data_IF_255092580810
#
_entry.id   IF_255092580810
#
_cell.length_a   1.000
_cell.length_b   1.000
_cell.length_c   1.000
_cell.angle_alpha   90.00
_cell.angle_beta   90.00
_cell.angle_gamma   90.00
#
_symmetry.space_group_name_H-M   'P 1'
#
loop_
_entity.id
_entity.type
_entity.pdbx_description
1 polymer ?
#
# COMPACT_ATOMS: atom_id res chain seq x y z
N UNK A 1 3.67 -18.18 3.53
CA UNK A 1 2.72 -17.59 2.67
C UNK A 1 3.72 -16.64 1.69
N UNK A 2 3.17 -17.39 0.18
CA UNK A 2 3.86 -17.09 -1.18
C UNK A 2 5.25 -17.05 -1.12
N UNK A 3 5.68 -18.34 -2.02
CA UNK A 3 7.33 -18.73 -2.32
C UNK A 3 8.09 -17.55 -3.23
N UNK A 4 8.88 -17.39 -2.92
CA UNK A 4 10.26 -15.89 -3.53
C UNK A 4 9.87 -15.63 -4.97
N UNK A 5 9.07 -17.15 -6.13
CA UNK A 5 8.40 -17.03 -7.16
C UNK A 5 7.65 -16.28 -7.53
N UNK A 6 6.19 -16.80 -6.75
CA UNK A 6 5.08 -15.91 -6.67
C UNK A 6 5.20 -14.89 -6.25
N UNK A 7 5.82 -14.55 -5.60
CA UNK A 7 6.08 -12.74 -5.18
C UNK A 7 6.83 -11.94 -6.29
N UNK A 8 7.88 -12.32 -6.83
CA UNK A 8 8.71 -11.76 -7.89
C UNK A 8 7.41 -11.92 -9.45
N UNK A 9 6.72 -12.78 -9.83
CA UNK A 9 5.33 -13.11 -10.46
C UNK A 9 4.56 -11.94 -10.21
N UNK A 10 3.93 -11.76 -9.29
CA UNK A 10 3.05 -10.54 -8.52
C UNK A 10 3.85 -8.93 -8.63
N UNK A 11 5.46 -8.90 -8.32
CA UNK A 11 5.82 -7.57 -8.61
C UNK A 11 6.38 -7.52 -10.05
N UNK A 12 6.21 -8.55 -11.28
CA UNK A 12 6.02 -8.28 -12.41
C UNK A 12 4.83 -8.00 -13.09
N UNK A 13 3.91 -8.60 -12.68
CA UNK A 13 2.31 -7.85 -13.38
C UNK A 13 2.41 -6.95 -13.01
N UNK A 14 2.36 -6.24 -11.47
CA UNK A 14 2.45 -5.15 -10.96
C UNK A 14 3.23 -3.86 -12.08
N UNK A 15 4.55 -4.14 -11.60
CA UNK A 15 5.32 -3.54 -12.91
C UNK A 15 4.64 -3.27 -14.54
N UNK A 16 4.12 -4.09 -15.26
CA UNK A 16 4.11 -4.43 -16.37
C UNK A 16 2.44 -4.09 -16.50
N UNK A 17 1.74 -3.60 -15.57
CA UNK A 17 0.49 -2.90 -15.56
C UNK A 17 -0.54 -4.15 -15.93
N UNK A 18 -0.14 -5.60 -15.68
CA UNK A 18 -1.17 -6.37 -15.70
C UNK A 18 -1.83 -6.43 -14.28
N UNK A 19 -2.12 -5.66 -13.28
CA UNK A 19 -2.32 -5.64 -12.36
C UNK A 19 -2.96 -4.25 -12.09
N UNK A 20 -4.29 -3.56 -11.91
CA UNK A 20 -4.72 -2.66 -11.29
C UNK A 20 -4.28 -2.07 -9.78
N UNK A 21 -4.47 -3.08 -9.41
CA UNK A 21 -4.49 -3.11 -7.65
C UNK A 21 -3.96 -4.10 -7.02
N UNK A 22 -3.14 -4.46 -6.07
CA UNK A 22 -1.60 -4.79 -5.27
C UNK A 22 -2.05 -4.59 -4.08
N UNK A 23 -3.00 -5.60 -3.30
CA UNK A 23 -2.60 -5.34 -1.61
C UNK A 23 -1.50 -6.73 -0.91
N UNK A 24 -0.58 -5.27 -0.06
CA UNK A 24 0.45 -5.36 0.43
C UNK A 24 0.39 -5.47 1.81
N UNK A 25 1.17 -6.14 2.74
CA UNK A 25 1.28 -6.00 3.88
C UNK A 25 3.15 -5.37 4.05
N UNK A 26 3.34 -4.50 5.06
CA UNK A 26 4.80 -3.81 5.27
C UNK A 26 6.10 -5.40 4.86
N UNK A 27 5.62 -6.38 5.16
CA UNK A 27 6.34 -7.50 5.45
C UNK A 27 6.75 -8.22 4.10
N UNK A 28 6.28 -7.88 2.96
CA UNK A 28 6.70 -7.91 1.84
C UNK A 28 7.79 -7.71 1.36
N UNK A 29 9.08 -7.30 2.30
CA UNK A 29 10.43 -6.82 1.92
C UNK A 29 11.11 -7.05 0.67
N UNK A 30 10.28 -6.83 -0.12
CA UNK A 30 10.53 -6.43 -1.63
C UNK A 30 10.65 -5.03 -2.22
N UNK A 31 11.79 -4.69 -2.66
CA UNK A 31 11.75 -3.12 -3.26
C UNK A 31 11.00 -2.98 -4.77
N UNK A 32 9.60 -2.73 -4.30
CA UNK A 32 9.13 -2.85 -5.30
C UNK A 32 9.15 -0.92 -6.08
N UNK A 33 9.65 -1.37 -6.95
CA UNK A 33 10.21 -0.01 -7.94
C UNK A 33 9.18 -0.07 -9.35
N UNK A 34 8.07 -0.07 -9.45
CA UNK A 34 7.07 0.31 -10.57
C UNK A 34 6.74 2.12 -10.51
N UNK A 35 7.39 2.55 -11.37
CA UNK A 35 7.04 3.53 -11.33
C UNK A 35 5.82 4.39 -11.28
N UNK A 36 5.18 3.60 -12.52
CA UNK A 36 4.06 3.64 -12.64
C UNK A 36 2.66 3.95 -11.30
N UNK A 37 3.09 3.73 -10.57
CA UNK A 37 1.84 3.23 -8.85
C UNK A 37 1.60 4.89 -8.98
N UNK A 38 0.21 5.23 -8.86
CA UNK A 38 -0.47 6.44 -8.98
C UNK A 38 -0.89 6.45 -7.42
N UNK A 39 -1.37 5.42 -6.91
CA UNK A 39 -2.14 5.43 -5.30
C UNK A 39 -1.03 4.98 -4.78
N UNK A 40 -0.97 4.99 -3.10
CA UNK A 40 -0.44 4.05 -1.98
C UNK A 40 -2.02 4.44 -1.38
N UNK A 41 -2.61 2.99 -0.89
CA UNK A 41 -3.65 3.16 0.03
C UNK A 41 -3.22 2.47 1.56
N UNK A 42 -3.18 3.22 2.67
CA UNK A 42 -2.95 2.69 3.91
C UNK A 42 -4.14 2.47 4.55
N UNK A 43 -4.69 1.01 4.97
CA UNK A 43 -5.31 0.58 5.52
C UNK A 43 -5.15 0.25 6.67
N UNK A 44 -5.99 1.15 7.95
CA UNK A 44 -5.61 1.09 9.55
C UNK A 44 -4.69 2.33 9.79
N UNK A 45 -4.44 1.79 10.63
CA UNK A 45 -3.52 2.89 11.43
C UNK A 45 -1.83 2.81 11.13
N UNK A 46 -1.90 3.68 10.93
CA UNK A 46 -0.40 4.29 11.14
C UNK A 46 0.58 4.39 12.04
N UNK A 47 1.15 3.01 12.23
CA UNK A 47 2.09 3.10 13.54
C UNK A 47 3.17 4.22 14.01
N UNK A 48 4.17 4.08 12.63
CA UNK A 48 5.18 4.94 12.66
C UNK A 48 5.29 5.88 11.40
N UNK A 49 5.72 7.32 11.47
CA UNK A 49 5.16 8.45 10.20
C UNK A 49 6.30 7.71 9.45
N UNK A 50 7.36 7.45 10.10
CA UNK A 50 8.74 7.09 9.08
C UNK A 50 8.21 6.11 8.28
N UNK A 51 7.84 4.98 8.49
CA UNK A 51 7.05 3.78 7.86
C UNK A 51 6.07 4.56 6.46
N UNK A 52 4.93 5.16 6.68
CA UNK A 52 4.10 5.79 5.95
C UNK A 52 5.00 6.83 5.02
N UNK A 53 5.83 7.30 5.59
CA UNK A 53 6.93 8.42 4.44
C UNK A 53 7.44 7.41 3.55
N UNK A 54 8.04 6.26 3.95
CA UNK A 54 8.76 5.47 3.14
C UNK A 54 7.56 4.43 2.23
N UNK A 55 6.97 3.92 2.88
CA UNK A 55 5.02 3.27 1.90
C UNK A 55 4.92 4.74 0.78
N UNK A 56 3.72 5.54 1.34
CA UNK A 56 3.64 6.75 0.63
C UNK A 56 5.02 7.21 -0.55
N UNK A 57 6.23 6.93 -0.31
CA UNK A 57 7.24 7.08 -1.44
C UNK A 57 7.17 6.34 -2.66
N UNK A 58 6.28 5.32 -2.87
CA UNK A 58 6.31 4.42 -3.48
C UNK A 58 5.29 4.72 -4.85
N UNK A 59 4.63 5.53 -4.55
CA UNK A 59 3.66 6.58 -5.69
C UNK A 59 4.16 7.68 -6.03
N UNK A 60 4.23 8.04 -7.45
CA UNK A 60 4.19 9.16 -8.35
C UNK A 60 6.04 9.23 -8.61
N UNK A 61 6.56 7.80 -8.79
CA UNK A 61 7.84 7.99 -9.11
C UNK A 61 8.22 7.98 -10.52
N UNK A 62 7.44 8.28 -11.49
CA UNK A 62 7.24 8.96 -12.88
C UNK A 62 6.94 10.44 -12.87
N UNK A 63 7.01 11.28 -11.58
CA UNK A 63 6.61 12.40 -11.56
C UNK A 63 5.36 13.29 -11.70
N UNK A 64 4.49 11.94 -12.28
CA UNK A 64 2.92 12.68 -12.64
C UNK A 64 2.41 12.76 -11.15
N UNK A 65 0.94 13.15 -11.01
CA UNK A 65 0.23 13.85 -10.29
C UNK A 65 -0.09 12.11 -9.25
N UNK A 66 0.35 11.99 -8.56
CA UNK A 66 0.04 10.62 -7.35
C UNK A 66 -1.12 11.13 -6.02
N UNK A 67 -1.65 9.95 -5.55
CA UNK A 67 -1.91 10.18 -4.06
C UNK A 67 -1.50 9.08 -3.07
N UNK A 68 -1.22 9.57 -2.24
CA UNK A 68 -1.16 8.93 -1.08
C UNK A 68 -1.94 9.12 0.28
N UNK A 69 -3.11 8.10 0.48
CA UNK A 69 -4.36 7.92 1.31
C UNK A 69 -4.17 7.26 2.12
N UNK A 70 -4.60 7.84 3.34
CA UNK A 70 -4.46 7.05 4.53
C UNK A 70 -6.49 6.51 4.81
N UNK A 71 -6.66 5.19 4.87
CA UNK A 71 -8.13 4.99 4.98
C UNK A 71 -8.23 4.24 6.46
N UNK A 72 -8.89 5.60 7.25
CA UNK A 72 -8.71 4.83 8.94
C UNK A 72 -10.67 4.63 9.04
N UNK A 73 -10.66 3.46 9.65
CA UNK A 73 -12.32 3.16 10.16
C UNK A 73 -12.36 2.93 11.34
N UNK A 74 -13.58 3.83 11.80
CA UNK A 74 -13.86 3.85 13.20
C UNK A 74 -14.83 2.72 13.25
N UNK A 75 -14.43 2.07 14.94
CA UNK A 75 -15.52 1.36 15.39
C UNK A 75 -16.25 1.72 16.23
N UNK A 76 -17.74 0.68 15.82
CA UNK A 76 -19.21 1.73 16.48
C UNK A 76 -19.37 0.54 17.12
N UNK A 77 -19.34 0.90 18.62
CA UNK A 77 -20.07 -0.25 19.97
C UNK A 77 -21.53 -0.34 20.05
N UNK A 78 -21.87 -1.26 20.30
CA UNK A 78 -23.26 -1.64 20.07
C UNK A 78 -24.05 -0.64 20.74
N UNK A 79 -23.76 0.09 21.71
CA UNK A 79 -24.35 1.63 22.31
C UNK A 79 -24.45 2.34 21.33
N UNK A 80 -23.85 2.23 19.74
CA UNK A 80 -23.33 4.16 19.28
C UNK A 80 -22.31 4.51 19.42
N UNK A 81 -21.30 3.96 20.40
CA UNK A 81 -20.16 4.78 20.40
C UNK A 81 -19.35 4.36 19.69
N UNK A 82 -18.29 5.40 19.43
CA UNK A 82 -17.57 5.98 18.17
C UNK A 82 -16.15 5.53 18.92
N UNK A 83 -15.10 4.65 18.37
CA UNK A 83 -13.83 4.81 18.97
C UNK A 83 -12.93 4.69 17.51
N UNK A 84 -11.75 4.90 18.13
CA UNK A 84 -10.56 5.07 17.16
C UNK A 84 -9.67 4.13 17.16
#
# INVERSE_FOLDING_TARGET
MGSSKEKSKLVKQLTEGQQQVFTATNALGLGINAPTIQAVVHVGTIRKMRHYAQESGRAGRDRQKSKAIIMHGFQIDKRGVIYK
#
